data_IF_869649868289
#
_entry.id   IF_869649868289
#
_cell.length_a   1.000
_cell.length_b   1.000
_cell.length_c   1.000
_cell.angle_alpha   90.00
_cell.angle_beta   90.00
_cell.angle_gamma   90.00
#
_symmetry.space_group_name_H-M   'P 1'
#
loop_
_entity.id
_entity.type
_entity.pdbx_description
1 polymer ?
#
# COMPACT_ATOMS: atom_id res chain seq x y z
N UNK A 1 -2.39 -1.97 9.31
CA UNK A 1 -3.82 -1.19 9.26
C UNK A 1 -4.54 -1.87 10.01
N UNK A 2 -5.02 -3.01 10.40
CA UNK A 2 -6.30 -4.11 10.88
C UNK A 2 -5.74 -4.08 12.19
N UNK A 3 -4.12 -4.22 12.67
CA UNK A 3 -3.41 -4.52 13.49
C UNK A 3 -3.43 -3.52 14.58
N UNK A 4 -3.50 -1.97 14.07
CA UNK A 4 -3.33 -0.87 14.50
C UNK A 4 -4.74 -0.65 14.92
N UNK A 5 -6.23 -0.86 14.17
CA UNK A 5 -7.24 -0.62 14.53
C UNK A 5 -7.52 -1.62 16.04
N UNK A 6 -7.57 -2.77 15.80
CA UNK A 6 -7.41 -3.69 17.07
C UNK A 6 -6.88 -3.45 18.36
N UNK A 7 -5.55 -3.27 18.21
CA UNK A 7 -4.79 -2.79 19.37
C UNK A 7 -4.74 -1.69 19.61
N UNK A 8 -5.21 -0.71 19.51
CA UNK A 8 -4.92 0.48 19.67
C UNK A 8 -6.12 0.57 19.91
N UNK A 9 -7.13 1.48 20.91
CA UNK A 9 -7.81 2.14 21.32
C UNK A 9 -8.22 3.42 20.77
N UNK A 10 -9.32 4.38 20.08
CA UNK A 10 -9.58 5.59 19.87
C UNK A 10 -9.35 6.39 21.14
N UNK A 11 -8.67 7.57 21.12
CA UNK A 11 -8.59 8.39 21.94
C UNK A 11 -9.61 9.26 21.97
N UNK A 12 -10.53 9.25 22.98
CA UNK A 12 -11.85 9.72 23.32
C UNK A 12 -11.43 11.56 23.99
N UNK A 13 -11.94 12.24 22.95
CA UNK A 13 -11.58 14.19 23.35
C UNK A 13 -11.72 14.52 24.66
N UNK A 14 -11.45 13.53 25.75
CA UNK A 14 -11.88 14.32 27.35
C UNK A 14 -10.31 13.98 28.03
N UNK A 15 -10.20 15.68 27.45
CA UNK A 15 -8.80 16.16 27.97
C UNK A 15 -7.99 16.80 27.50
N UNK A 16 -6.95 17.45 27.86
CA UNK A 16 -6.02 18.15 27.19
C UNK A 16 -4.60 17.08 27.29
N UNK A 17 -4.56 16.16 26.81
CA UNK A 17 -3.33 15.31 26.79
C UNK A 17 -2.91 15.86 25.04
N UNK A 18 -2.04 15.98 25.21
CA UNK A 18 -1.21 16.27 23.84
C UNK A 18 -0.01 15.08 23.84
N UNK A 19 -0.61 14.19 24.25
CA UNK A 19 0.74 13.19 24.21
C UNK A 19 0.35 12.42 22.72
N UNK A 20 1.58 12.02 22.19
CA UNK A 20 0.88 11.11 20.68
C UNK A 20 2.04 10.24 21.35
N UNK A 21 1.71 8.69 20.49
CA UNK A 21 2.30 7.86 20.82
C UNK A 21 2.90 7.62 19.91
N UNK A 22 4.22 6.70 19.65
CA UNK A 22 5.34 6.66 18.51
C UNK A 22 5.31 4.72 18.45
N UNK A 23 4.56 4.17 17.47
CA UNK A 23 4.72 2.92 17.07
C UNK A 23 5.90 2.35 16.06
N UNK A 24 6.79 2.08 16.32
CA UNK A 24 7.58 1.40 15.52
C UNK A 24 7.21 0.16 15.15
N UNK A 25 7.42 -0.27 13.58
CA UNK A 25 6.79 -1.23 13.06
C UNK A 25 8.07 -1.77 11.63
N UNK A 26 8.68 -3.53 12.04
CA UNK A 26 9.05 -3.63 10.37
C UNK A 26 8.83 -3.80 9.52
N UNK A 27 9.24 -3.92 8.76
CA UNK A 27 8.72 -4.44 7.03
C UNK A 27 9.86 -4.97 6.67
N UNK A 28 9.84 -6.15 5.68
CA UNK A 28 10.78 -6.62 4.63
C UNK A 28 10.95 -6.04 3.37
N UNK A 29 9.68 -5.07 3.13
CA UNK A 29 9.28 -5.00 1.81
C UNK A 29 9.96 -3.14 1.98
N UNK A 30 11.29 -2.96 1.65
CA UNK A 30 11.83 -1.63 1.06
C UNK A 30 10.63 -0.27 0.98
N UNK A 31 9.89 -0.85 -0.15
CA UNK A 31 8.60 -0.06 -1.23
C UNK A 31 8.11 0.37 -0.10
N UNK A 32 6.78 -0.13 1.36
CA UNK A 32 6.39 0.14 2.52
C UNK A 32 6.97 0.28 2.95
N UNK A 33 8.12 1.00 3.48
CA UNK A 33 8.84 1.62 4.67
C UNK A 33 8.80 3.15 3.81
N UNK A 34 9.31 3.12 2.79
CA UNK A 34 9.58 4.38 2.21
C UNK A 34 8.04 5.23 1.59
N UNK A 35 6.73 3.89 1.33
CA UNK A 35 5.70 4.54 1.29
C UNK A 35 4.97 4.97 2.89
N UNK A 36 5.27 4.44 3.81
CA UNK A 36 4.72 5.11 5.45
C UNK A 36 5.58 5.54 5.61
N UNK A 37 6.86 6.21 5.51
CA UNK A 37 7.53 7.75 5.69
C UNK A 37 7.10 8.49 4.99
N UNK A 38 6.35 8.10 3.59
CA UNK A 38 6.29 9.75 2.96
C UNK A 38 4.47 9.99 3.03
N UNK A 39 3.86 8.51 3.38
CA UNK A 39 2.65 9.10 2.92
C UNK A 39 1.53 9.70 2.14
N UNK A 40 2.74 9.01 0.90
CA UNK A 40 2.26 9.79 -0.58
C UNK A 40 2.57 9.02 -1.63
N UNK A 41 1.67 8.39 -2.06
CA UNK A 41 1.12 6.97 -3.66
C UNK A 41 -0.01 7.89 -4.61
N UNK A 42 0.96 7.90 -5.80
CA UNK A 42 0.02 7.95 -6.58
C UNK A 42 -0.83 6.76 -7.34
N UNK A 43 -1.03 5.54 -7.08
CA UNK A 43 -0.83 4.44 -7.44
C UNK A 43 -2.47 3.74 -6.72
N UNK A 44 -3.47 3.66 -7.51
CA UNK A 44 -4.79 3.27 -6.96
C UNK A 44 -4.46 1.71 -6.70
N UNK A 45 -5.55 1.41 -6.02
CA UNK A 45 -5.90 1.46 -4.24
C UNK A 45 -4.98 1.52 -3.31
N UNK A 46 -3.65 1.93 -3.38
CA UNK A 46 -2.89 2.01 -2.45
C UNK A 46 -3.07 3.62 -1.92
N UNK A 47 -3.17 4.91 -2.39
CA UNK A 47 -3.61 5.96 -2.09
C UNK A 47 -4.49 5.62 -1.12
N UNK A 48 -5.72 5.12 -1.34
CA UNK A 48 -6.84 5.00 -0.53
C UNK A 48 -6.53 4.29 0.81
N UNK A 49 -5.80 3.12 1.09
CA UNK A 49 -5.35 2.16 1.89
C UNK A 49 -4.53 3.62 3.12
N UNK A 50 -4.13 4.21 2.52
CA UNK A 50 -3.06 5.35 3.26
C UNK A 50 -3.56 6.36 3.38
N UNK A 51 -4.46 6.87 3.00
CA UNK A 51 -5.57 8.25 3.64
C UNK A 51 -6.40 7.18 4.37
N UNK A 52 -6.71 6.15 4.56
CA UNK A 52 -7.37 5.59 6.15
C UNK A 52 -5.72 5.57 7.19
N UNK A 53 -5.39 4.69 6.78
CA UNK A 53 -4.08 4.82 7.50
C UNK A 53 -3.71 6.08 8.48
N UNK A 54 -3.76 6.91 7.52
CA UNK A 54 -3.71 8.44 7.79
C UNK A 54 -4.60 8.86 9.03
N UNK A 55 -6.24 8.61 8.76
CA UNK A 55 -7.58 8.71 9.72
C UNK A 55 -7.34 7.65 10.74
N UNK A 56 -7.04 6.96 10.59
CA UNK A 56 -7.03 5.96 11.71
C UNK A 56 -6.13 5.87 12.61
N UNK A 57 -4.59 6.48 12.57
CA UNK A 57 -3.62 7.25 12.85
C UNK A 57 -3.60 8.31 13.58
N UNK A 58 -4.63 9.38 13.16
CA UNK A 58 -4.68 10.96 13.78
C UNK A 58 -5.92 10.60 14.71
N UNK A 59 -7.24 9.72 14.29
CA UNK A 59 -8.12 9.05 15.79
C UNK A 59 -7.41 8.65 17.09
N UNK A 60 -6.03 8.19 17.01
CA UNK A 60 -5.86 7.41 17.77
C UNK A 60 -4.35 7.93 18.36
N UNK A 61 -4.04 9.06 18.16
CA UNK A 61 -3.19 10.25 18.15
C UNK A 61 -1.51 9.61 17.91
N UNK A 62 -1.85 8.92 17.06
CA UNK A 62 -0.75 7.48 16.98
C UNK A 62 0.76 8.40 15.69
N UNK A 63 1.40 8.21 15.89
CA UNK A 63 2.62 8.09 14.78
C UNK A 63 3.16 6.50 14.20
N UNK A 64 3.03 6.05 13.19
CA UNK A 64 4.01 4.80 12.78
C UNK A 64 4.81 5.21 12.55
N UNK A 65 5.98 4.22 12.56
CA UNK A 65 7.52 4.39 12.18
C UNK A 65 7.76 2.91 11.79
N UNK A 66 7.92 3.34 10.19
CA UNK A 66 8.29 2.00 9.30
C UNK A 66 10.04 2.22 9.12
N UNK A 67 10.14 0.68 9.66
CA UNK A 67 11.61 0.53 9.51
C UNK A 67 11.92 -0.71 8.51
N UNK A 68 12.86 -0.64 7.63
CA UNK A 68 12.94 -2.20 6.67
C UNK A 68 13.82 -2.52 7.73
N UNK A 69 13.67 -3.84 7.34
CA UNK A 69 14.68 -5.06 8.39
C UNK A 69 15.05 -6.30 6.92
N UNK A 70 16.19 -6.74 7.42
CA UNK A 70 16.18 -8.20 6.41
C UNK A 70 15.46 -8.74 5.90
N UNK A 71 14.97 -9.82 5.42
CA UNK A 71 14.60 -11.03 5.22
C UNK A 71 14.04 -12.10 6.73
N UNK A 72 15.58 -12.02 6.72
CA UNK A 72 15.87 -13.13 8.37
C UNK A 72 15.43 -12.47 9.20
N UNK A 73 15.53 -11.29 9.23
CA UNK A 73 14.49 -10.99 10.58
C UNK A 73 13.44 -10.68 10.53
N UNK A 74 12.62 -10.85 10.49
CA UNK A 74 11.07 -11.15 9.78
C UNK A 74 10.53 -12.34 9.60
N UNK A 75 11.48 -13.38 10.10
CA UNK A 75 10.85 -14.88 9.94
C UNK A 75 9.41 -15.51 11.04
N UNK A 76 9.22 -14.66 12.04
CA UNK A 76 8.06 -14.68 12.98
C UNK A 76 7.26 -14.21 11.83
N UNK A 77 6.93 -13.13 10.99
CA UNK A 77 5.63 -12.73 10.65
C UNK A 77 5.63 -13.56 9.13
N UNK A 78 6.64 -13.86 8.33
CA UNK A 78 7.01 -15.04 7.31
C UNK A 78 6.31 -16.14 7.60
N UNK A 79 6.25 -16.57 9.29
CA UNK A 79 6.14 -18.13 9.27
C UNK A 79 4.23 -18.02 9.83
N UNK A 80 3.55 -16.47 9.98
CA UNK A 80 2.51 -15.96 10.50
C UNK A 80 1.55 -16.61 9.44
N UNK A 81 2.17 -15.84 7.96
CA UNK A 81 1.53 -15.68 6.82
C UNK A 81 1.78 -16.49 6.06
N UNK A 82 2.66 -17.74 6.44
CA UNK A 82 2.84 -19.53 5.88
C UNK A 82 1.86 -19.66 6.64
N UNK A 83 1.26 -20.14 7.66
CA UNK A 83 -0.15 -20.39 8.60
C UNK A 83 0.81 -21.24 9.67
N UNK A 84 2.26 -21.01 9.80
CA UNK A 84 2.94 -21.73 10.51
C UNK A 84 3.03 -21.49 11.95
N UNK A 85 2.11 -21.45 12.43
CA UNK A 85 1.31 -21.04 14.16
C UNK A 85 2.57 -22.12 15.14
N UNK A 86 3.22 -23.07 15.03
CA UNK A 86 3.86 -23.57 16.12
C UNK A 86 4.44 -23.11 17.18
N UNK A 87 5.28 -21.98 17.19
CA UNK A 87 5.78 -21.27 17.66
C UNK A 87 5.00 -19.86 18.54
N UNK A 88 3.94 -19.87 18.15
CA UNK A 88 2.90 -18.64 18.99
C UNK A 88 1.88 -19.31 19.74
N UNK A 89 1.91 -18.72 20.82
CA UNK A 89 0.88 -19.39 22.21
C UNK A 89 -0.52 -19.27 21.65
N UNK A 90 -1.30 -19.92 21.06
CA UNK A 90 -3.07 -19.62 20.94
C UNK A 90 -3.56 -18.84 21.69
N UNK A 91 -3.29 -18.57 22.94
CA UNK A 91 -4.11 -17.94 23.74
C UNK A 91 -3.76 -16.32 23.67
N UNK A 92 -3.15 -16.14 22.99
CA UNK A 92 -2.82 -14.37 22.01
C UNK A 92 -3.07 -14.28 20.75
N UNK A 93 -3.90 -15.47 20.22
CA UNK A 93 -5.15 -15.47 18.99
C UNK A 93 -5.70 -14.16 19.31
N UNK A 94 -5.91 -13.82 18.75
CA UNK A 94 -7.07 -12.53 18.48
C UNK A 94 -7.97 -12.83 17.48
N UNK A 95 -9.31 -13.38 17.51
CA UNK A 95 -10.58 -13.37 16.20
C UNK A 95 -10.70 -11.65 15.82
N UNK A 96 -10.81 -11.49 14.63
CA UNK A 96 -11.19 -10.39 13.87
C UNK A 96 -12.12 -10.49 13.02
N UNK A 97 -13.28 -9.85 13.40
CA UNK A 97 -14.11 -9.93 12.21
C UNK A 97 -14.12 -8.57 11.48
N UNK A 98 -13.98 -8.87 10.19
CA UNK A 98 -14.24 -7.37 9.18
C UNK A 98 -15.21 -6.19 9.68
N UNK A 99 -16.27 -7.11 9.51
CA UNK A 99 -17.32 -6.78 10.49
C UNK A 99 -17.36 -5.55 11.74
N UNK A 100 -16.49 -5.84 12.19
CA UNK A 100 -16.71 -5.18 13.42
C UNK A 100 -15.66 -4.08 13.15
N UNK A 101 -14.63 -3.84 12.36
CA UNK A 101 -13.97 -2.76 11.98
C UNK A 101 -14.39 -1.80 11.51
N UNK A 102 -14.54 -0.29 12.09
CA UNK A 102 -15.45 0.73 11.02
C UNK A 102 -14.17 1.48 10.65
N UNK A 103 -13.89 1.41 9.16
CA UNK A 103 -13.38 1.89 8.36
C UNK A 103 -13.81 3.57 8.08
N UNK A 104 -13.00 4.66 7.98
CA UNK A 104 -13.90 5.82 7.33
C UNK A 104 -13.96 6.40 5.50
N UNK A 105 -13.02 5.86 5.18
CA UNK A 105 -12.62 6.20 3.65
C UNK A 105 -12.66 4.86 2.91
N UNK A 106 -12.18 3.22 3.31
CA UNK A 106 -12.67 2.46 2.43
C UNK A 106 -14.01 2.16 2.66
N UNK A 107 -14.59 2.02 3.54
CA UNK A 107 -16.68 1.87 4.20
C UNK A 107 -16.92 2.07 2.33
N UNK A 108 -16.47 3.48 2.06
CA UNK A 108 -17.07 3.96 1.18
C UNK A 108 -16.60 3.67 -0.21
N UNK A 109 -15.56 3.38 -0.03
CA UNK A 109 -14.88 2.45 -1.37
C UNK A 109 -15.38 1.12 -1.41
N UNK A 110 -15.57 0.29 -0.49
CA UNK A 110 -16.63 -0.91 -0.76
C UNK A 110 -17.56 -0.95 -1.00
N UNK A 111 -18.57 0.28 -0.96
CA UNK A 111 -19.87 0.84 -1.29
C UNK A 111 -20.04 1.13 -2.79
N UNK A 112 -18.67 1.59 -3.17
CA UNK A 112 -18.97 2.58 -4.67
C UNK A 112 -17.66 1.73 -5.47
N UNK A 113 -17.36 0.76 -4.80
CA UNK A 113 -15.88 0.26 -5.59
C UNK A 113 -15.70 -0.53 -7.14
N UNK A 114 -16.96 -1.16 -6.99
CA UNK A 114 -16.93 -1.83 -8.08
C UNK A 114 -17.37 -1.25 -9.32
N UNK A 115 -18.63 0.35 -9.36
CA UNK A 115 -18.81 1.38 -10.45
C UNK A 115 -17.43 2.07 -10.55
N UNK A 116 -16.94 2.45 -9.41
CA UNK A 116 -15.52 3.48 -9.63
C UNK A 116 -14.21 2.64 -10.22
N UNK A 117 -14.53 1.02 -10.09
CA UNK A 117 -13.07 0.46 -11.23
C UNK A 117 -13.63 0.28 -12.10
N UNK A 118 -14.80 0.07 -12.98
CA UNK A 118 -15.50 -0.04 -14.05
C UNK A 118 -15.08 1.19 -14.82
N UNK A 119 -15.61 2.93 -13.91
CA UNK A 119 -14.92 3.83 -14.76
C UNK A 119 -13.58 3.91 -14.77
N UNK A 120 -12.64 3.56 -14.17
CA UNK A 120 -11.25 3.74 -14.35
C UNK A 120 -10.84 2.83 -15.99
N UNK A 121 -11.69 1.61 -15.90
CA UNK A 121 -11.56 0.62 -17.01
C UNK A 121 -11.62 1.51 -18.42
N UNK A 122 -13.37 1.87 -17.94
CA UNK A 122 -13.60 2.93 -19.35
C UNK A 122 -12.35 4.02 -19.32
N UNK A 123 -12.09 4.75 -18.81
CA UNK A 123 -11.18 5.98 -18.60
C UNK A 123 -9.57 4.99 -19.62
N UNK A 124 -9.31 4.32 -18.93
CA UNK A 124 -8.03 4.04 -19.22
C UNK A 124 -8.10 3.35 -20.96
N UNK A 125 -9.51 2.97 -20.96
CA UNK A 125 -9.53 2.54 -22.47
C UNK A 125 -9.33 3.46 -23.88
N UNK A 126 -10.14 4.60 -23.28
CA UNK A 126 -10.12 5.46 -23.85
C UNK A 126 -8.37 6.51 -24.23
N UNK A 127 -8.29 6.63 -23.00
CA UNK A 127 -6.93 7.00 -22.97
C UNK A 127 -5.81 6.10 -23.90
N UNK A 128 -5.80 4.94 -23.99
CA UNK A 128 -5.20 3.42 -24.83
C UNK A 128 -5.66 4.32 -26.12
N UNK A 129 -7.12 4.30 -26.52
CA UNK A 129 -7.25 4.65 -28.01
C UNK A 129 -7.11 5.80 -28.62
N UNK A 130 -6.84 7.24 -27.41
CA UNK A 130 -6.45 8.66 -28.18
C UNK A 130 -4.94 8.12 -28.42
N UNK A 131 -4.44 7.32 -27.63
CA UNK A 131 -2.17 7.23 -27.51
C UNK A 131 -2.63 6.48 -29.38
N UNK A 132 -3.92 5.65 -29.27
CA UNK A 132 -3.14 4.77 -30.42
C UNK A 132 -3.56 6.04 -31.97
N UNK A 133 -4.38 6.64 -31.60
CA UNK A 133 -4.87 7.28 -32.86
C UNK A 133 -3.96 8.47 -32.83
N UNK A 134 -2.95 9.05 -32.08
CA UNK A 134 -2.18 10.27 -32.14
C UNK A 134 -0.72 9.74 -32.30
N UNK A 135 -0.30 8.06 -32.41
CA UNK A 135 0.48 7.92 -32.96
C UNK A 135 1.12 7.72 -34.42
N UNK A 136 1.61 8.59 -35.05
CA UNK A 136 1.83 9.11 -36.65
C UNK A 136 2.18 7.72 -37.32
N UNK A 137 1.74 7.04 -38.01
CA UNK A 137 2.16 6.12 -39.05
C UNK A 137 2.97 5.97 -39.95
N UNK A 138 4.04 6.32 -38.74
CA UNK A 138 5.09 5.82 -39.34
C UNK A 138 6.27 5.75 -38.43
N UNK A 139 6.66 4.62 -37.89
CA UNK A 139 7.90 4.45 -37.33
C UNK A 139 8.54 3.35 -38.46
N UNK A 140 8.97 3.85 -39.46
CA UNK A 140 9.88 2.88 -40.28
C UNK A 140 10.99 1.72 -39.80
N UNK A 141 9.95 0.53 -40.12
CA UNK A 141 10.99 -0.57 -39.64
C UNK A 141 12.82 -0.48 -40.00
N UNK A 142 13.82 -0.07 -39.49
CA UNK A 142 14.48 0.00 -39.15
C UNK A 142 15.43 -1.56 -40.15
N UNK A 143 15.26 -1.30 -41.26
CA UNK A 143 15.66 -2.41 -41.99
C UNK A 143 17.07 -2.70 -40.86
N UNK A 144 16.93 -4.48 -40.72
CA UNK A 144 18.43 -4.98 -40.41
C UNK A 144 19.23 -5.17 -41.29
N UNK A 145 20.57 -4.02 -41.28
CA UNK A 145 21.23 -4.17 -41.62
C UNK A 145 22.23 -3.04 -41.36
N UNK A 146 22.37 -2.51 -40.35
CA UNK A 146 23.29 -1.72 -39.93
C UNK A 146 23.96 -2.32 -38.33
N UNK A 147 25.04 -3.07 -38.68
CA UNK A 147 25.92 -3.61 -38.20
C UNK A 147 27.13 -2.53 -37.66
N UNK A 148 27.05 -1.99 -36.39
CA UNK A 148 28.10 -1.01 -36.28
C UNK A 148 29.04 -1.30 -36.36
N UNK A 149 29.89 -1.58 -36.91
CA UNK A 149 31.42 -1.84 -37.29
C UNK A 149 32.20 -1.42 -35.92
N UNK A 150 33.44 -2.45 -35.66
CA UNK A 150 34.13 -2.75 -34.19
C UNK A 150 34.80 -1.73 -34.12
N UNK A 151 35.22 -0.46 -35.03
CA UNK A 151 35.82 0.51 -35.13
C UNK A 151 35.64 1.94 -34.34
N UNK A 152 34.18 1.56 -33.58
CA UNK A 152 33.60 2.98 -32.53
C UNK A 152 33.26 2.34 -31.42
N UNK A 153 34.19 1.26 -30.89
CA UNK A 153 34.45 1.47 -29.19
C UNK A 153 35.53 2.66 -28.74
N UNK A 154 35.13 3.55 -28.51
CA UNK A 154 36.10 4.23 -27.18
C UNK A 154 35.13 4.26 -25.40
#
# INVERSE_FOLDING_TARGET
>A
MVGLMVLVPKVEAKGDTSAVVSLSCGTDNQGNSHLLDRMLTTKYPLGVVLMELAHQSRVRRLVLRAHWLPRLENEEADALTNFEFRHFDPKRRIEVQLSDLKFAVLDELFREGEAYVEELEKIKAQQREAKLREQPVAKRRKTAGSTLRDSDRW
#
